data_IF_733589436314
#
_entry.id   IF_733589436314
#
_cell.length_a   1.000
_cell.length_b   1.000
_cell.length_c   1.000
_cell.angle_alpha   90.00
_cell.angle_beta   90.00
_cell.angle_gamma   90.00
#
_symmetry.space_group_name_H-M   'P 1'
#
loop_
_entity.id
_entity.type
_entity.pdbx_description
1 polymer ?
#
# COMPACT_ATOMS: atom_id res chain seq x y z
N UNK A 1 -3.38 -4.61 -11.63
CA UNK A 1 -3.88 -4.62 -10.05
C UNK A 1 -3.45 -3.37 -9.92
N UNK A 2 -3.87 -2.45 -9.54
CA UNK A 2 -3.73 -1.05 -9.37
C UNK A 2 -2.94 -0.58 -7.93
N UNK A 3 -1.84 0.36 -8.19
CA UNK A 3 -1.15 0.59 -6.82
C UNK A 3 -2.30 1.26 -5.85
N UNK A 4 -2.28 1.14 -4.48
CA UNK A 4 -2.56 1.47 -3.47
C UNK A 4 -3.47 3.04 -3.71
N UNK A 5 -2.62 3.69 -4.54
CA UNK A 5 -2.70 5.53 -4.37
C UNK A 5 -3.89 6.02 -5.64
N UNK A 6 -4.02 5.04 -6.38
CA UNK A 6 -5.15 4.49 -7.77
C UNK A 6 -6.23 4.10 -7.22
N UNK A 7 -7.57 4.49 -7.70
CA UNK A 7 -8.74 3.80 -7.84
C UNK A 7 -9.64 3.87 -8.36
N UNK A 8 -10.20 2.62 -8.99
CA UNK A 8 -11.21 2.66 -10.82
C UNK A 8 -12.48 2.96 -9.69
N UNK A 9 -13.52 3.43 -9.87
CA UNK A 9 -15.67 3.74 -10.08
C UNK A 9 -15.30 2.38 -11.21
N UNK A 10 -16.14 1.34 -10.98
CA UNK A 10 -16.31 0.79 -11.85
C UNK A 10 -18.28 1.18 -12.34
N UNK A 11 -18.83 2.05 -11.02
CA UNK A 11 -20.21 2.60 -11.83
C UNK A 11 -19.87 3.81 -12.27
N UNK A 12 -21.12 4.46 -13.36
CA UNK A 12 -21.19 5.42 -13.87
C UNK A 12 -21.25 6.26 -12.55
N UNK A 13 -19.89 7.69 -12.79
CA UNK A 13 -19.88 8.62 -12.16
C UNK A 13 -21.24 9.76 -12.35
N UNK A 14 -21.74 10.16 -10.73
CA UNK A 14 -23.15 10.90 -11.23
C UNK A 14 -22.39 12.40 -10.23
N UNK A 15 -22.03 13.17 -10.54
CA UNK A 15 -22.11 14.36 -9.62
C UNK A 15 -23.04 14.59 -8.53
N UNK A 16 -24.17 14.65 -9.00
CA UNK A 16 -25.45 15.02 -7.79
C UNK A 16 -25.62 14.04 -6.58
N UNK A 17 -24.85 12.68 -7.00
CA UNK A 17 -25.13 11.74 -5.73
C UNK A 17 -23.75 11.18 -5.21
N UNK A 18 -22.84 12.40 -5.40
CA UNK A 18 -21.41 11.78 -5.28
C UNK A 18 -21.53 12.56 -3.60
N UNK A 19 -20.71 11.23 -2.39
CA UNK A 19 -20.85 12.00 -1.33
C UNK A 19 -19.39 11.12 -0.85
N UNK A 20 -18.54 11.89 0.44
CA UNK A 20 -17.76 11.65 0.33
C UNK A 20 -17.65 10.74 1.20
N UNK A 21 -17.22 9.33 1.48
CA UNK A 21 -17.23 8.12 2.21
C UNK A 21 -16.04 8.38 3.41
N UNK A 22 -16.50 8.68 4.49
CA UNK A 22 -15.23 8.87 5.52
C UNK A 22 -16.25 7.92 6.69
N UNK A 23 -15.47 7.04 7.09
CA UNK A 23 -15.11 6.20 8.42
C UNK A 23 -15.15 6.78 9.44
N UNK A 24 -16.05 6.98 10.68
CA UNK A 24 -16.16 7.78 11.73
C UNK A 24 -14.60 7.00 12.71
N UNK A 25 -14.27 7.82 13.01
CA UNK A 25 -13.32 7.49 14.00
C UNK A 25 -11.70 7.39 13.43
N UNK A 26 -11.56 7.72 12.47
CA UNK A 26 -10.34 7.99 11.41
C UNK A 26 -9.58 9.18 11.88
N UNK A 27 -8.27 9.63 12.33
CA UNK A 27 -7.33 10.50 12.41
C UNK A 27 -7.53 11.69 11.61
N UNK A 28 -7.65 13.07 11.92
CA UNK A 28 -7.58 14.07 10.88
C UNK A 28 -7.05 13.72 9.48
N UNK A 29 -5.38 13.24 9.94
CA UNK A 29 -4.82 13.02 8.54
C UNK A 29 -5.06 11.91 7.70
N UNK A 30 -5.56 10.94 8.23
CA UNK A 30 -6.71 9.66 7.79
C UNK A 30 -7.95 9.72 6.73
N UNK A 31 -8.89 10.80 7.47
CA UNK A 31 -9.78 11.75 6.83
C UNK A 31 -9.28 12.26 5.53
N UNK A 32 -8.11 12.68 5.72
CA UNK A 32 -7.77 13.81 4.69
C UNK A 32 -7.19 12.93 3.53
N UNK A 33 -6.57 11.92 3.74
CA UNK A 33 -6.13 10.68 3.09
C UNK A 33 -7.20 9.91 2.00
N UNK A 34 -8.14 9.76 3.00
CA UNK A 34 -9.46 9.10 2.28
C UNK A 34 -10.40 9.98 1.22
N UNK A 35 -10.14 11.60 1.84
CA UNK A 35 -10.68 12.74 1.02
C UNK A 35 -9.63 12.55 -0.18
N UNK A 36 -8.28 12.88 0.03
CA UNK A 36 -7.48 12.77 -1.64
C UNK A 36 -7.57 11.91 -2.31
N UNK A 37 -7.79 10.64 -2.00
CA UNK A 37 -8.06 9.52 -2.90
C UNK A 37 -9.01 9.26 -3.84
N UNK A 38 -10.18 9.57 -2.98
CA UNK A 38 -11.46 9.86 -3.61
C UNK A 38 -11.96 10.57 -4.38
N UNK A 39 -11.21 11.77 -4.33
CA UNK A 39 -11.37 13.44 -5.22
C UNK A 39 -10.46 13.31 -6.06
N UNK A 40 -9.24 13.27 -6.10
CA UNK A 40 -7.90 13.55 -6.99
C UNK A 40 -7.03 12.31 -7.86
N UNK A 41 -7.40 10.63 -6.89
CA UNK A 41 -6.91 9.26 -7.62
C UNK A 41 -7.53 8.31 -7.88
N UNK A 42 -8.85 8.76 -8.07
CA UNK A 42 -10.06 8.07 -8.53
C UNK A 42 -10.37 8.02 -9.81
N UNK A 43 -9.96 7.24 -10.50
CA UNK A 43 -10.96 7.33 -11.91
C UNK A 43 -12.07 6.55 -12.18
N UNK A 44 -12.78 7.82 -13.00
CA UNK A 44 -14.50 7.55 -13.16
C UNK A 44 -14.99 7.69 -14.68
N UNK A 45 -15.74 7.25 -14.85
CA UNK A 45 -16.55 7.56 -16.06
C UNK A 45 -17.93 8.26 -15.77
N UNK A 46 -18.79 8.81 -16.57
CA UNK A 46 -19.69 9.38 -17.27
C UNK A 46 -20.50 9.70 -18.23
N UNK A 47 -21.81 9.47 -18.76
CA UNK A 47 -22.67 9.55 -19.84
C UNK A 47 -22.56 11.09 -19.82
N UNK A 48 -22.24 12.34 -20.78
CA UNK A 48 -22.82 12.98 -21.14
C UNK A 48 -23.44 13.21 -22.22
N UNK A 49 -24.95 13.67 -22.55
CA UNK A 49 -25.47 14.20 -23.38
C UNK A 49 -25.21 15.47 -23.86
N UNK A 50 -24.39 15.57 -25.21
CA UNK A 50 -24.20 16.57 -26.12
C UNK A 50 -25.33 17.54 -26.88
N UNK A 51 -24.99 18.81 -27.48
CA UNK A 51 -26.32 19.55 -27.71
C UNK A 51 -27.00 18.80 -29.07
N UNK A 52 -26.54 17.49 -29.76
CA UNK A 52 -26.96 16.88 -31.03
C UNK A 52 -27.93 16.12 -30.03
N UNK A 53 -28.07 15.63 -28.88
CA UNK A 53 -28.98 14.60 -28.20
C UNK A 53 -28.73 12.83 -27.91
N UNK A 54 -26.69 12.97 -28.48
CA UNK A 54 -26.56 11.81 -28.41
C UNK A 54 -25.79 11.72 -27.19
N UNK A 55 -25.27 10.33 -26.63
CA UNK A 55 -24.17 9.89 -25.38
C UNK A 55 -23.47 10.13 -25.82
N UNK A 56 -22.46 10.59 -25.08
CA UNK A 56 -20.92 10.54 -25.31
C UNK A 56 -20.66 9.92 -23.55
N UNK A 57 -19.41 9.28 -23.47
CA UNK A 57 -19.09 8.85 -22.62
C UNK A 57 -17.68 9.78 -22.19
N UNK A 58 -17.75 10.28 -20.97
CA UNK A 58 -16.22 11.03 -20.67
C UNK A 58 -15.65 10.29 -19.51
N UNK A 59 -14.25 10.39 -19.74
CA UNK A 59 -13.51 9.45 -18.35
C UNK A 59 -12.55 10.80 -17.67
N UNK A 60 -12.68 10.40 -16.74
CA UNK A 60 -11.31 11.46 -15.84
C UNK A 60 -10.18 11.40 -16.50
N UNK A 61 -9.96 10.19 -16.97
CA UNK A 61 -8.45 9.42 -17.31
C UNK A 61 -7.87 9.01 -19.03
N UNK A 62 -7.04 9.85 -18.95
CA UNK A 62 -6.19 9.11 -20.62
C UNK A 62 -5.01 8.09 -20.42
N UNK A 63 -4.63 7.34 -21.05
CA UNK A 63 -3.86 6.47 -21.39
C UNK A 63 -3.04 6.99 -22.49
N UNK A 64 -2.07 7.79 -22.85
CA UNK A 64 -1.36 8.21 -23.45
C UNK A 64 -0.26 7.83 -23.81
N UNK A 65 -0.08 7.79 -25.50
CA UNK A 65 1.19 6.73 -25.80
C UNK A 65 2.00 7.75 -26.62
N UNK A 66 3.71 8.09 -25.62
CA UNK A 66 4.22 9.16 -26.99
C UNK A 66 5.29 8.65 -28.09
N UNK A 67 5.86 9.54 -28.32
CA UNK A 67 6.29 9.28 -29.78
C UNK A 67 7.49 7.81 -30.10
N UNK A 68 8.22 8.32 -28.34
CA UNK A 68 9.11 7.33 -27.62
C UNK A 68 8.51 6.12 -27.60
N UNK A 69 7.31 5.66 -27.25
CA UNK A 69 6.98 4.65 -27.10
C UNK A 69 6.91 4.22 -25.91
N UNK A 70 7.18 5.48 -25.08
CA UNK A 70 6.70 5.13 -23.69
C UNK A 70 5.32 5.35 -23.35
N UNK A 71 4.75 5.05 -22.28
CA UNK A 71 3.44 5.34 -21.85
C UNK A 71 3.34 6.21 -20.77
N UNK A 72 2.23 6.94 -20.36
CA UNK A 72 1.58 7.75 -19.19
C UNK A 72 0.06 7.86 -19.49
N UNK A 73 -0.08 7.26 -17.54
CA UNK A 73 -1.19 7.75 -17.34
C UNK A 73 -2.06 8.90 -16.49
N UNK A 74 -2.64 9.48 -17.57
CA UNK A 74 -3.03 11.25 -16.87
C UNK A 74 -4.42 10.78 -16.34
N UNK A 75 -4.59 11.33 -15.15
CA UNK A 75 -5.52 11.27 -14.00
C UNK A 75 -5.96 12.35 -13.83
N UNK A 76 -6.82 13.27 -14.00
CA UNK A 76 -7.05 15.20 -14.17
C UNK A 76 -5.81 15.66 -14.31
N UNK A 77 -5.49 16.16 -13.03
CA UNK A 77 -3.27 17.24 -13.12
C UNK A 77 -2.07 16.21 -12.91
N UNK A 78 -2.87 14.93 -12.47
CA UNK A 78 -1.94 13.96 -11.96
C UNK A 78 -1.31 12.87 -13.73
N UNK A 79 -0.05 12.85 -13.35
CA UNK A 79 0.60 11.96 -14.51
C UNK A 79 1.40 11.11 -13.77
N UNK A 80 1.13 9.84 -14.74
CA UNK A 80 1.80 8.67 -13.98
C UNK A 80 2.49 7.58 -15.05
N UNK A 81 3.84 7.66 -14.53
CA UNK A 81 4.76 6.72 -15.53
C UNK A 81 4.04 5.00 -15.97
N UNK A 82 3.62 5.06 -17.16
CA UNK A 82 3.33 3.75 -17.27
C UNK A 82 3.99 2.46 -17.64
N UNK A 83 4.32 1.40 -16.85
CA UNK A 83 5.29 0.10 -17.60
C UNK A 83 4.65 -1.05 -18.03
N UNK A 84 4.80 -1.17 -19.13
CA UNK A 84 3.97 -2.41 -19.38
C UNK A 84 5.06 -3.54 -19.11
N UNK A 85 5.10 -5.04 -18.96
CA UNK A 85 5.72 -6.14 -18.50
C UNK A 85 4.89 -7.64 -19.35
N UNK A 86 5.33 -7.79 -20.13
CA UNK A 86 4.70 -9.09 -20.52
C UNK A 86 5.06 -10.16 -19.52
N UNK A 87 3.85 -10.71 -19.09
CA UNK A 87 4.18 -11.89 -18.25
C UNK A 87 5.22 -12.66 -19.28
N UNK A 88 5.88 -13.52 -18.64
CA UNK A 88 7.57 -14.55 -18.56
C UNK A 88 6.40 -15.89 -18.93
N UNK A 89 6.78 -16.52 -19.88
CA UNK A 89 6.40 -17.97 -20.19
C UNK A 89 6.01 -19.29 -19.29
N UNK A 90 6.78 -18.42 -18.42
CA UNK A 90 6.51 -19.55 -16.89
C UNK A 90 5.13 -19.02 -15.90
N UNK A 91 4.89 -17.78 -16.08
CA UNK A 91 3.49 -17.33 -15.11
C UNK A 91 2.48 -17.00 -15.56
N UNK A 92 1.88 -18.18 -15.92
CA UNK A 92 0.09 -17.96 -15.91
C UNK A 92 -0.33 -17.72 -15.25
N UNK A 93 -1.63 -16.24 -15.45
CA UNK A 93 -2.28 -15.98 -14.56
C UNK A 93 -3.52 -15.87 -15.21
N UNK A 94 -4.34 -16.42 -14.67
CA UNK A 94 -6.17 -16.66 -15.49
C UNK A 94 -6.98 -15.53 -14.77
N UNK A 95 -7.79 -14.94 -15.22
CA UNK A 95 -9.18 -14.53 -15.08
C UNK A 95 -10.69 -15.67 -14.65
N UNK A 96 -10.54 -15.49 -13.64
CA UNK A 96 -11.19 -16.79 -13.20
C UNK A 96 -13.07 -15.65 -12.71
N UNK A 97 -13.98 -16.33 -13.23
CA UNK A 97 -15.61 -16.07 -12.65
C UNK A 97 -15.90 -17.04 -11.89
N UNK A 98 -16.45 -16.38 -10.31
CA UNK A 98 -17.20 -17.43 -9.89
C UNK A 98 -18.25 -17.22 -9.91
N UNK A 99 -18.90 -18.38 -10.27
CA UNK A 99 -20.43 -19.59 -10.09
C UNK A 99 -20.79 -19.48 -8.78
N UNK A 100 -21.32 -18.59 -7.80
CA UNK A 100 -22.35 -19.45 -6.54
C UNK A 100 -22.95 -20.03 -6.36
N UNK A 101 -23.82 -19.99 -7.68
CA UNK A 101 -24.56 -21.08 -7.77
C UNK A 101 -24.40 -22.20 -7.57
N UNK A 102 -23.38 -22.69 -8.36
CA UNK A 102 -22.83 -24.20 -8.84
C UNK A 102 -21.58 -24.45 -8.34
N UNK A 103 -21.16 -23.51 -7.11
CA UNK A 103 -19.81 -23.58 -6.85
C UNK A 103 -18.84 -23.54 -7.62
N UNK A 104 -18.45 -23.58 -8.54
CA UNK A 104 -17.72 -23.88 -9.74
C UNK A 104 -16.70 -22.42 -10.47
N UNK A 105 -15.61 -22.66 -10.48
CA UNK A 105 -14.66 -21.73 -10.92
C UNK A 105 -14.45 -21.73 -12.93
N UNK A 106 -15.42 -20.32 -13.90
CA UNK A 106 -15.04 -20.54 -15.28
C UNK A 106 -13.54 -19.93 -14.87
N UNK A 107 -12.83 -20.24 -15.77
CA UNK A 107 -11.50 -19.80 -16.30
C UNK A 107 -12.08 -18.86 -18.10
N UNK A 108 -11.81 -17.51 -18.06
CA UNK A 108 -12.47 -16.65 -19.19
C UNK A 108 -11.36 -16.11 -20.11
N UNK A 109 -10.11 -16.21 -19.38
CA UNK A 109 -9.26 -15.76 -20.48
C UNK A 109 -7.59 -15.71 -19.66
N UNK A 110 -6.59 -15.80 -20.17
CA UNK A 110 -5.04 -15.48 -19.55
C UNK A 110 -4.60 -13.91 -19.84
N UNK A 111 -4.41 -13.91 -18.78
CA UNK A 111 -3.51 -12.34 -18.74
C UNK A 111 -2.32 -12.35 -18.99
N UNK A 112 -1.68 -12.01 -20.69
CA UNK A 112 -0.32 -11.80 -21.06
C UNK A 112 0.35 -10.96 -20.55
N UNK A 113 -0.32 -9.65 -20.62
CA UNK A 113 0.63 -8.10 -19.88
C UNK A 113 0.01 -8.17 -18.49
N UNK A 114 0.79 -7.31 -17.78
CA UNK A 114 0.23 -6.64 -17.20
C UNK A 114 1.23 -4.61 -17.08
N UNK A 115 0.73 -3.87 -16.56
CA UNK A 115 1.23 -2.59 -16.70
C UNK A 115 0.95 -2.45 -15.24
N UNK A 116 2.42 -1.63 -14.82
CA UNK A 116 2.56 -0.34 -13.36
C UNK A 116 2.59 0.95 -13.71
N UNK A 117 1.95 1.77 -12.49
CA UNK A 117 2.08 3.10 -12.66
C UNK A 117 2.96 3.56 -11.84
N UNK A 118 3.50 4.32 -11.93
CA UNK A 118 4.24 4.99 -10.91
C UNK A 118 4.44 6.70 -11.09
N UNK A 119 4.57 7.53 -10.07
CA UNK A 119 4.48 9.16 -10.24
C UNK A 119 5.73 9.68 -11.39
N UNK A 120 5.47 10.23 -12.04
CA UNK A 120 6.28 10.95 -13.14
C UNK A 120 7.14 11.90 -12.42
N UNK A 121 6.90 12.59 -11.77
CA UNK A 121 7.62 13.67 -10.88
C UNK A 121 8.00 13.93 -9.19
N UNK A 122 8.76 14.57 -9.04
CA UNK A 122 8.89 14.38 -7.37
C UNK A 122 8.05 15.36 -6.88
N UNK A 123 7.59 16.47 -7.91
CA UNK A 123 6.75 17.36 -7.26
C UNK A 123 5.02 17.15 -6.91
N UNK A 124 5.06 15.99 -7.41
CA UNK A 124 3.49 15.26 -7.15
C UNK A 124 3.18 14.96 -6.42
N UNK A 125 1.83 15.26 -5.62
CA UNK A 125 1.25 15.52 -4.65
C UNK A 125 1.48 13.93 -3.65
N UNK A 126 0.80 13.00 -4.91
CA UNK A 126 1.18 11.44 -4.80
C UNK A 126 2.44 11.06 -4.38
N UNK A 127 3.44 12.02 -5.19
CA UNK A 127 5.42 10.75 -5.30
C UNK A 127 5.51 11.77 -3.30
N UNK A 128 5.21 12.58 -3.26
CA UNK A 128 5.39 13.66 -1.98
C UNK A 128 4.61 12.16 -0.95
N UNK A 129 3.21 11.80 -1.16
CA UNK A 129 2.42 11.25 -0.47
C UNK A 129 2.51 9.67 -0.47
N UNK A 130 3.46 9.13 -1.07
CA UNK A 130 4.11 7.58 -1.45
C UNK A 130 5.17 7.95 -0.34
N UNK A 131 5.70 8.45 -0.25
CA UNK A 131 7.37 9.06 0.08
C UNK A 131 6.53 9.28 1.47
N UNK A 132 6.27 10.24 2.42
CA UNK A 132 5.68 9.77 3.49
C UNK A 132 5.30 8.66 3.96
N UNK A 133 4.31 7.69 3.33
CA UNK A 133 3.86 6.89 4.10
C UNK A 133 4.89 5.87 3.87
N UNK A 134 6.08 5.85 3.10
CA UNK A 134 7.14 4.69 3.27
C UNK A 134 7.81 4.82 4.22
N UNK A 135 8.11 6.46 4.43
CA UNK A 135 9.18 7.04 5.72
C UNK A 135 8.33 6.44 6.99
N UNK A 136 7.23 6.79 7.44
CA UNK A 136 6.62 6.47 8.33
C UNK A 136 6.04 4.77 8.79
N UNK A 137 6.31 3.89 7.58
CA UNK A 137 6.99 2.50 7.50
C UNK A 137 7.77 1.90 8.11
N UNK A 138 9.00 2.59 7.84
CA UNK A 138 10.64 2.77 8.19
C UNK A 138 11.21 2.71 9.29
N UNK A 139 10.09 3.65 10.47
CA UNK A 139 10.28 4.13 11.66
C UNK A 139 10.15 3.05 12.70
N UNK A 140 11.50 2.76 13.12
CA UNK A 140 11.78 1.30 14.08
C UNK A 140 11.10 2.18 15.09
N UNK A 141 9.85 1.65 15.89
CA UNK A 141 9.12 1.41 17.00
C UNK A 141 10.11 0.82 17.64
N UNK A 142 11.28 1.12 18.55
CA UNK A 142 11.82 0.92 19.10
C UNK A 142 10.70 0.46 20.79
N UNK A 143 9.88 0.01 20.73
CA UNK A 143 9.54 -0.63 21.88
C UNK A 143 10.23 -1.20 23.57
N UNK A 144 10.70 0.21 24.05
CA UNK A 144 11.34 0.14 25.40
C UNK A 144 10.48 -0.71 26.20
N UNK A 145 10.06 -2.18 26.63
CA UNK A 145 9.89 -3.00 27.34
C UNK A 145 10.36 -2.05 28.84
N UNK A 146 9.17 -1.35 29.27
CA UNK A 146 9.76 -1.17 30.90
C UNK A 146 10.14 -2.32 31.96
N UNK A 147 10.72 -3.73 32.23
CA UNK A 147 10.40 -4.39 32.83
C UNK A 147 11.33 -3.63 34.41
N UNK A 148 9.73 -3.67 35.30
CA UNK A 148 9.65 -3.92 36.68
C UNK A 148 10.40 -4.73 37.23
N UNK A 149 11.45 -4.95 37.36
CA UNK A 149 12.26 -5.94 38.43
C UNK A 149 12.57 -5.44 39.57
N UNK A 150 11.41 -6.55 40.54
CA UNK A 150 10.83 -6.34 42.05
C UNK A 150 12.08 -6.70 42.41
N UNK A 151 13.03 -7.52 41.92
CA UNK A 151 14.43 -8.13 42.69
C UNK A 151 15.06 -7.58 42.09
N UNK A 152 16.32 -6.32 42.81
CA UNK A 152 17.33 -5.82 42.26
C UNK A 152 18.63 -7.51 41.90
N UNK A 153 18.71 -6.87 40.22
CA UNK A 153 19.60 -8.06 39.42
C UNK A 153 20.98 -7.95 40.13
N UNK A 154 22.13 -6.81 40.76
CA UNK A 154 23.01 -7.07 41.24
C UNK A 154 23.20 -7.72 42.56
N UNK A 155 22.61 -7.81 43.33
CA UNK A 155 22.27 -8.57 44.52
C UNK A 155 22.53 -10.15 44.04
N UNK A 156 21.90 -10.97 43.33
CA UNK A 156 22.00 -11.94 42.65
C UNK A 156 23.60 -12.20 42.09
N UNK A 157 23.78 -11.37 41.16
CA UNK A 157 25.28 -11.40 40.71
C UNK A 157 26.34 -11.17 41.96
N UNK A 158 26.13 -10.37 43.06
CA UNK A 158 27.24 -10.57 44.00
C UNK A 158 27.54 -12.04 45.18
N UNK A 159 25.97 -12.47 44.88
CA UNK A 159 25.93 -13.57 45.63
C UNK A 159 26.70 -14.79 45.57
N UNK A 160 26.56 -14.88 43.74
CA UNK A 160 26.98 -15.59 42.99
C UNK A 160 28.80 -15.67 43.07
N UNK A 161 29.31 -14.33 42.80
CA UNK A 161 30.29 -14.15 42.75
C UNK A 161 31.49 -14.88 43.84
N UNK A 162 30.38 -13.95 45.15
CA UNK A 162 31.06 -14.22 46.22
C UNK A 162 30.82 -16.22 46.34
N UNK A 163 30.06 -16.75 46.09
CA UNK A 163 30.05 -18.54 46.27
C UNK A 163 31.17 -19.24 45.63
N UNK A 164 31.34 -18.19 43.82
CA UNK A 164 32.49 -19.24 43.13
C UNK A 164 33.63 -19.03 44.14
N UNK A 165 33.94 -17.42 44.89
CA UNK A 165 35.49 -17.19 44.65
C UNK A 165 35.67 -18.22 46.07
N UNK A 166 34.20 -18.45 47.17
CA UNK A 166 34.70 -19.22 48.15
C UNK A 166 35.12 -20.89 47.41
N UNK A 167 34.26 -21.05 46.18
CA UNK A 167 34.57 -22.30 46.08
C UNK A 167 36.05 -22.55 45.08
N UNK A 168 36.52 -21.56 44.74
CA UNK A 168 37.64 -21.48 44.41
C UNK A 168 38.86 -20.85 45.47
N UNK A 169 38.80 -20.53 46.78
CA UNK A 169 39.63 -20.89 47.74
C UNK A 169 39.16 -21.90 48.38
N UNK A 170 38.39 -22.80 48.36
CA UNK A 170 38.41 -24.31 49.19
C UNK A 170 39.17 -25.21 48.06
N UNK A 171 39.00 -24.97 46.64
CA UNK A 171 40.09 -26.04 45.57
C UNK A 171 41.43 -25.76 46.05
N UNK A 172 41.92 -24.29 46.11
CA UNK A 172 42.97 -23.35 46.51
C UNK A 172 43.86 -24.13 47.61
N UNK A 173 42.80 -24.51 48.82
CA UNK A 173 43.67 -25.47 49.73
C UNK A 173 43.14 -26.82 49.68
N UNK A 174 42.91 -27.47 49.17
CA UNK A 174 42.98 -28.76 48.60
C UNK A 174 44.49 -29.08 47.80
N UNK A 175 44.83 -27.90 47.29
CA UNK A 175 45.80 -28.14 46.14
C UNK A 175 47.44 -27.97 47.14
N UNK A 176 47.79 -27.52 48.05
CA UNK A 176 48.78 -27.87 48.87
C UNK A 176 48.81 -28.42 50.26
#
# INVERSE_FOLDING_TARGET
KLPKFLDIDRNRFKPESFEIQTEEGLTDAQCHEVVRQQVESTIRWRKVMNDKNDHEIQSNSHLVEWEDGTMSLMVGNECFDATQKVAAPQEHVYMLAQHKQLGALESHTEITDHMTFRPSDLKSETHRHLTAQIANKHVKKIKTKMFFTEKDPEKLKQELELKESERLRAQKKLEN
#
